data_IF_481427018872
#
_entry.id   IF_481427018872
#
_cell.length_a   1.000
_cell.length_b   1.000
_cell.length_c   1.000
_cell.angle_alpha   90.00
_cell.angle_beta   90.00
_cell.angle_gamma   90.00
#
_symmetry.space_group_name_H-M   'P 1'
#
loop_
_entity.id
_entity.type
_entity.pdbx_description
1 polymer ?
#
# COMPACT_ATOMS: atom_id res chain seq x y z
N UNK A 1 -23.44 -20.53 -21.05
CA UNK A 1 -23.83 -21.55 -21.94
C UNK A 1 -23.24 -22.39 -20.46
N UNK A 2 -23.63 -22.74 -19.95
CA UNK A 2 -22.97 -23.71 -18.78
C UNK A 2 -22.40 -25.24 -19.63
N UNK A 3 -20.90 -24.79 -19.82
CA UNK A 3 -20.04 -26.33 -20.19
C UNK A 3 -20.87 -27.48 -19.41
N UNK A 4 -21.28 -28.39 -19.73
CA UNK A 4 -21.35 -29.64 -19.57
C UNK A 4 -20.29 -30.45 -18.87
N UNK A 5 -20.21 -31.64 -18.11
CA UNK A 5 -19.12 -32.06 -17.45
C UNK A 5 -18.77 -33.05 -18.67
N UNK A 6 -17.25 -32.61 -19.36
CA UNK A 6 -16.68 -33.32 -19.98
C UNK A 6 -16.21 -34.82 -19.08
N UNK A 7 -16.65 -36.16 -19.29
CA UNK A 7 -16.91 -37.32 -18.83
C UNK A 7 -15.76 -37.65 -19.82
N UNK A 8 -14.15 -37.56 -19.02
CA UNK A 8 -13.36 -38.47 -19.56
C UNK A 8 -13.30 -40.12 -19.50
N UNK A 9 -12.80 -40.76 -20.59
CA UNK A 9 -13.13 -42.30 -20.29
C UNK A 9 -11.57 -42.65 -19.28
N UNK A 10 -12.37 -43.23 -17.90
CA UNK A 10 -11.25 -43.51 -16.92
C UNK A 10 -11.79 -42.86 -15.62
N UNK A 11 -13.32 -42.36 -15.38
CA UNK A 11 -14.16 -41.97 -14.39
C UNK A 11 -13.04 -41.43 -13.52
N UNK A 12 -12.23 -40.01 -13.61
CA UNK A 12 -11.87 -39.29 -13.03
C UNK A 12 -13.16 -38.07 -12.75
N UNK A 13 -13.62 -37.61 -12.16
CA UNK A 13 -14.50 -36.36 -11.83
C UNK A 13 -13.86 -35.31 -11.49
N UNK A 14 -13.00 -34.37 -12.11
CA UNK A 14 -12.19 -33.09 -11.57
C UNK A 14 -13.25 -31.99 -11.16
N UNK A 15 -13.22 -32.21 -9.97
CA UNK A 15 -14.51 -30.97 -9.17
C UNK A 15 -13.06 -29.75 -9.11
N UNK A 16 -12.96 -28.96 -9.46
CA UNK A 16 -11.89 -27.49 -9.24
C UNK A 16 -12.24 -27.14 -8.19
N UNK A 17 -11.91 -26.83 -7.09
CA UNK A 17 -13.04 -26.15 -6.00
C UNK A 17 -11.92 -24.99 -5.45
N UNK A 18 -12.74 -23.82 -5.30
CA UNK A 18 -12.31 -22.59 -4.94
C UNK A 18 -12.46 -22.46 -3.44
N UNK A 19 -11.48 -22.57 -2.68
CA UNK A 19 -11.69 -22.55 -0.73
C UNK A 19 -12.28 -21.61 -0.33
N UNK A 20 -11.39 -20.17 -1.00
CA UNK A 20 -11.94 -18.75 -0.25
C UNK A 20 -12.20 -17.71 -1.28
N UNK A 21 -12.80 -17.96 -2.57
CA UNK A 21 -13.80 -17.46 -3.14
C UNK A 21 -14.70 -18.17 -4.04
N UNK A 22 -15.70 -19.33 -3.13
CA UNK A 22 -16.79 -20.52 -3.90
C UNK A 22 -17.13 -19.95 -5.17
N UNK A 23 -17.63 -18.92 -4.98
CA UNK A 23 -18.95 -18.33 -6.03
C UNK A 23 -18.24 -17.57 -7.13
N UNK A 24 -16.65 -17.25 -6.75
CA UNK A 24 -15.64 -17.19 -8.12
C UNK A 24 -16.11 -15.26 -8.08
N UNK A 25 -16.95 -14.79 -6.85
CA UNK A 25 -17.06 -13.35 -7.24
C UNK A 25 -16.15 -12.25 -7.44
N UNK A 26 -15.89 -11.45 -8.49
CA UNK A 26 -14.85 -10.87 -8.64
C UNK A 26 -14.42 -9.40 -7.22
N UNK A 27 -15.50 -9.13 -6.53
CA UNK A 27 -15.85 -8.19 -5.55
C UNK A 27 -14.64 -8.78 -4.08
N UNK A 28 -15.01 -9.98 -3.98
CA UNK A 28 -14.12 -10.56 -3.02
C UNK A 28 -12.51 -10.64 -3.19
N UNK A 29 -12.11 -10.59 -4.60
CA UNK A 29 -10.71 -10.32 -4.98
C UNK A 29 -10.14 -8.51 -5.00
N UNK A 30 -10.64 -7.50 -5.72
CA UNK A 30 -10.98 -6.72 -6.31
C UNK A 30 -11.10 -5.40 -4.99
N UNK A 31 -12.14 -6.02 -4.26
CA UNK A 31 -12.43 -4.59 -3.67
C UNK A 31 -10.93 -4.54 -1.71
N UNK A 32 -10.76 -5.57 -1.22
CA UNK A 32 -9.60 -5.32 -0.57
C UNK A 32 -8.17 -4.55 -1.03
N UNK A 33 -8.05 -5.40 -2.52
CA UNK A 33 -6.73 -4.39 -3.47
C UNK A 33 -7.50 -3.04 -3.43
N UNK A 34 -8.27 -2.22 -3.61
CA UNK A 34 -9.20 -0.72 -3.85
C UNK A 34 -8.56 -0.29 -2.32
N UNK A 35 -8.89 -1.39 -1.49
CA UNK A 35 -8.36 -0.69 0.00
C UNK A 35 -7.54 -0.21 0.02
N UNK A 36 -6.27 -0.69 -0.45
CA UNK A 36 -4.84 -0.89 0.07
C UNK A 36 -4.26 0.32 -1.15
N UNK A 37 -4.65 0.26 -2.41
CA UNK A 37 -4.37 1.32 -3.38
C UNK A 37 -4.80 2.76 -2.60
N UNK A 38 -6.12 2.85 -2.53
CA UNK A 38 -6.80 4.47 -1.51
C UNK A 38 -5.88 5.11 -0.60
N UNK A 39 -5.52 4.20 0.25
CA UNK A 39 -4.62 4.10 1.10
C UNK A 39 -3.48 4.55 0.93
N UNK A 40 -2.61 3.72 -0.24
CA UNK A 40 -1.19 4.41 -0.62
C UNK A 40 -1.56 5.84 -1.63
N UNK A 41 -2.65 5.79 -2.14
CA UNK A 41 -2.54 7.18 -3.02
C UNK A 41 -2.64 8.11 -2.51
N UNK A 42 -3.22 8.20 -1.35
CA UNK A 42 -4.01 9.21 0.04
C UNK A 42 -2.54 9.58 0.40
N UNK A 43 -2.07 8.91 1.16
CA UNK A 43 -0.71 8.95 1.68
C UNK A 43 0.66 9.35 1.16
N UNK A 44 0.95 8.82 -0.18
CA UNK A 44 1.29 9.68 -1.11
C UNK A 44 1.22 11.13 -1.78
N UNK A 45 -0.27 11.04 -2.17
CA UNK A 45 -0.59 12.72 -2.27
C UNK A 45 -0.20 13.47 -1.12
N UNK A 46 -0.63 13.56 0.43
CA UNK A 46 -0.83 14.19 1.35
C UNK A 46 0.90 14.53 1.61
N UNK A 47 1.19 13.79 1.88
CA UNK A 47 2.86 13.34 2.18
C UNK A 47 3.85 14.48 0.73
N UNK A 48 3.73 14.14 -0.76
CA UNK A 48 4.34 14.46 -1.58
C UNK A 48 4.02 16.23 -1.20
N UNK A 49 3.14 16.42 -1.19
CA UNK A 49 2.70 17.96 -1.14
C UNK A 49 3.28 18.86 0.02
N UNK A 50 3.22 17.87 1.44
CA UNK A 50 3.77 18.02 2.55
C UNK A 50 4.88 19.13 2.91
N UNK A 51 6.05 18.79 2.43
CA UNK A 51 7.12 19.55 2.18
C UNK A 51 7.15 21.13 0.98
N UNK A 52 6.55 20.50 -0.09
CA UNK A 52 6.68 21.19 -1.18
C UNK A 52 5.37 22.38 -0.88
N UNK A 53 4.22 22.52 -0.46
CA UNK A 53 3.71 23.82 0.44
C UNK A 53 4.63 24.44 0.91
N UNK A 54 5.13 24.31 1.93
CA UNK A 54 6.12 24.88 2.78
C UNK A 54 7.25 25.59 1.96
N UNK A 55 7.50 25.07 1.29
CA UNK A 55 8.31 25.54 0.08
C UNK A 55 8.24 27.16 -0.91
N UNK A 56 6.94 26.60 -1.12
CA UNK A 56 6.25 27.56 -2.42
C UNK A 56 5.90 28.79 -1.64
N UNK A 57 5.10 28.55 -0.21
CA UNK A 57 4.76 29.43 0.70
C UNK A 57 5.86 30.96 0.85
N UNK A 58 6.99 29.60 1.25
CA UNK A 58 8.37 30.56 1.33
C UNK A 58 8.39 30.17 3.10
N UNK A 59 7.60 29.94 3.79
CA UNK A 59 7.56 28.84 5.39
C UNK A 59 9.02 28.28 5.41
N UNK A 60 9.38 27.59 4.70
CA UNK A 60 10.67 26.18 5.05
C UNK A 60 11.65 27.28 5.55
N UNK A 61 12.12 28.85 5.28
CA UNK A 61 12.86 29.54 5.72
C UNK A 61 12.86 29.84 7.37
N UNK A 62 12.09 29.93 7.60
CA UNK A 62 11.25 30.34 8.69
C UNK A 62 11.51 28.58 10.15
N UNK A 63 11.09 28.00 8.87
CA UNK A 63 11.25 26.75 10.07
C UNK A 63 12.98 26.38 10.16
N UNK A 64 13.88 27.02 8.79
CA UNK A 64 14.99 26.63 9.40
C UNK A 64 15.66 27.07 10.32
N UNK A 65 15.27 28.93 10.37
CA UNK A 65 15.65 29.75 12.05
C UNK A 65 15.85 28.70 13.30
N UNK A 66 14.66 27.68 13.35
CA UNK A 66 14.67 27.32 14.44
C UNK A 66 15.04 26.63 15.02
N UNK A 67 15.45 25.73 15.77
CA UNK A 67 16.25 24.76 16.91
C UNK A 67 16.03 23.40 16.40
N UNK A 68 14.46 22.93 15.34
CA UNK A 68 13.98 22.17 14.94
C UNK A 68 15.05 21.03 14.42
N UNK A 69 15.11 19.52 15.48
CA UNK A 69 15.91 18.77 14.26
C UNK A 69 14.85 17.97 12.93
N UNK A 70 15.96 17.80 11.58
CA UNK A 70 15.11 17.41 10.77
C UNK A 70 14.05 16.29 10.96
N UNK A 71 14.52 15.49 12.01
CA UNK A 71 13.80 14.24 11.49
C UNK A 71 12.48 14.48 12.79
N UNK A 72 12.72 15.77 13.79
CA UNK A 72 11.16 16.07 14.47
C UNK A 72 10.18 17.11 13.42
N UNK A 73 11.10 17.17 12.86
CA UNK A 73 9.93 17.85 11.55
C UNK A 73 9.40 17.04 10.93
N UNK A 74 9.93 16.16 10.24
CA UNK A 74 9.35 14.95 9.51
C UNK A 74 8.46 14.02 10.03
N UNK A 75 9.13 13.40 11.03
CA UNK A 75 7.88 12.78 11.86
C UNK A 75 6.92 13.60 12.34
N UNK A 76 6.83 14.70 12.58
CA UNK A 76 5.44 15.77 13.29
C UNK A 76 4.71 15.54 11.78
N UNK A 77 5.19 16.00 10.43
CA UNK A 77 3.86 16.08 9.64
C UNK A 77 3.79 15.29 9.20
N UNK A 78 4.33 13.65 9.05
CA UNK A 78 4.35 12.61 8.66
C UNK A 78 2.86 11.74 9.91
N UNK A 79 2.88 12.09 11.55
CA UNK A 79 2.14 11.58 12.25
C UNK A 79 0.85 11.74 12.09
N UNK A 80 0.33 12.90 11.56
CA UNK A 80 -1.40 12.96 11.34
C UNK A 80 -1.43 12.55 9.60
N UNK A 81 -0.46 12.51 8.99
CA UNK A 81 -1.25 11.58 7.58
C UNK A 81 -0.82 9.67 7.80
N UNK A 82 -0.01 9.43 8.84
CA UNK A 82 -0.37 8.11 9.51
C UNK A 82 -1.34 7.81 9.93
N UNK A 83 -1.67 8.92 10.74
CA UNK A 83 -3.56 8.75 11.66
C UNK A 83 -4.57 8.57 10.45
N UNK A 84 -4.66 9.75 9.61
CA UNK A 84 -5.73 9.74 8.51
C UNK A 84 -5.46 8.60 8.12
N UNK A 85 -4.56 7.73 7.47
CA UNK A 85 -4.22 6.52 6.63
C UNK A 85 -5.07 5.16 7.42
N UNK A 86 -4.61 5.60 8.50
CA UNK A 86 -5.40 4.18 8.98
C UNK A 86 -6.83 4.69 9.20
N UNK A 87 -7.03 5.70 9.87
CA UNK A 87 -9.05 5.89 9.43
C UNK A 87 -9.12 5.83 8.62
N UNK A 88 -8.57 6.05 7.04
CA UNK A 88 -9.03 5.68 5.51
C UNK A 88 -8.80 3.89 5.31
N UNK A 89 -8.30 3.70 5.98
CA UNK A 89 -8.15 2.08 6.06
C UNK A 89 -9.27 1.13 7.02
N UNK A 90 -9.79 1.96 7.79
CA UNK A 90 -10.61 1.56 8.61
C UNK A 90 -12.60 1.75 8.30
N UNK A 91 -12.16 2.96 7.42
CA UNK A 91 -13.25 3.57 6.89
C UNK A 91 -13.81 2.42 5.76
N UNK A 92 -12.64 2.76 4.99
CA UNK A 92 -12.73 1.74 3.56
C UNK A 92 -13.09 0.24 3.51
N UNK A 93 -12.72 0.03 4.79
CA UNK A 93 -12.83 -1.53 5.34
C UNK A 93 -14.01 -1.44 5.87
N UNK A 94 -14.76 -1.02 7.03
CA UNK A 94 -16.15 -0.93 7.17
C UNK A 94 -16.75 -0.78 6.26
N UNK A 95 -16.72 0.44 5.01
CA UNK A 95 -17.88 -0.08 3.59
C UNK A 95 -17.58 -1.13 2.78
N UNK A 96 -16.20 -1.55 3.04
CA UNK A 96 -16.18 -3.19 2.58
C UNK A 96 -16.82 -4.28 2.74
N UNK A 97 -17.36 -4.33 3.94
CA UNK A 97 -17.71 -5.27 5.16
C UNK A 97 -19.84 -5.16 5.00
N UNK A 98 -20.08 -3.48 5.20
CA UNK A 98 -21.63 -3.38 5.24
C UNK A 98 -22.10 -2.99 4.16
N UNK A 99 -21.29 -2.56 3.17
CA UNK A 99 -21.62 -2.66 1.71
C UNK A 99 -21.52 -3.08 0.99
N UNK A 100 -20.48 -3.99 0.64
CA UNK A 100 -19.99 -5.12 -0.28
C UNK A 100 -20.53 -6.56 0.42
N UNK A 101 -20.82 -6.46 1.28
CA UNK A 101 -20.57 -8.12 1.84
C UNK A 101 -19.72 -8.77 1.87
N UNK A 102 -18.56 -8.08 2.33
CA UNK A 102 -16.77 -8.71 1.47
C UNK A 102 -16.90 -9.85 3.36
N UNK A 103 -16.78 -11.09 3.02
CA UNK A 103 -15.93 -11.63 4.45
C UNK A 103 -14.64 -11.58 4.82
N UNK A 104 -15.28 -10.99 6.19
CA UNK A 104 -13.87 -10.71 7.02
C UNK A 104 -13.74 -11.69 7.82
N UNK A 105 -12.70 -12.56 8.00
CA UNK A 105 -12.53 -13.65 8.55
C UNK A 105 -11.05 -13.58 9.96
N UNK A 106 -9.87 -12.37 9.39
CA UNK A 106 -8.76 -12.72 10.01
C UNK A 106 -8.95 -11.25 11.62
N UNK A 107 -7.65 -10.83 11.70
CA UNK A 107 -7.83 -9.69 13.10
C UNK A 107 -8.05 -8.62 12.33
N UNK A 108 -8.52 -7.33 13.16
CA UNK A 108 -8.47 -6.10 12.81
C UNK A 108 -7.38 -5.38 13.21
N UNK A 109 -6.89 -5.91 13.94
CA UNK A 109 -5.69 -5.44 14.52
C UNK A 109 -4.08 -5.82 13.93
N UNK A 110 -4.20 -7.08 13.46
CA UNK A 110 -3.20 -7.27 12.26
C UNK A 110 -3.58 -6.90 10.47
N UNK A 111 -4.31 -6.31 10.79
CA UNK A 111 -5.06 -5.74 9.35
C UNK A 111 -4.33 -3.70 9.83
N UNK A 112 -4.58 -3.30 10.91
CA UNK A 112 -4.00 -2.03 11.39
C UNK A 112 -2.56 -1.94 11.32
N UNK A 113 -2.13 -2.93 11.92
CA UNK A 113 -0.55 -3.12 11.87
C UNK A 113 0.22 -3.64 10.46
N UNK A 114 -0.56 -4.21 9.73
CA UNK A 114 -0.14 -4.31 8.18
C UNK A 114 0.28 -2.96 7.73
N UNK A 115 -0.67 -2.10 7.59
CA UNK A 115 -1.40 -1.28 7.04
C UNK A 115 -0.18 0.62 7.65
N UNK A 116 0.33 0.15 9.22
CA UNK A 116 1.01 1.08 9.97
C UNK A 116 2.19 1.08 9.30
N UNK A 117 2.86 -0.61 9.09
CA UNK A 117 3.76 -0.63 8.31
C UNK A 117 4.24 -0.12 6.74
N UNK A 118 2.67 -0.50 6.27
CA UNK A 118 2.59 -0.27 4.87
C UNK A 118 2.44 1.86 4.64
N UNK A 119 2.16 2.23 5.61
CA UNK A 119 2.16 3.40 5.73
C UNK A 119 3.34 4.23 6.13
N UNK A 120 4.62 3.49 6.65
CA UNK A 120 5.89 3.99 7.09
C UNK A 120 6.57 4.20 5.66
N UNK A 121 6.77 3.16 4.80
CA UNK A 121 7.23 3.21 3.57
C UNK A 121 6.12 4.32 2.63
N UNK A 122 4.70 4.07 2.46
CA UNK A 122 4.48 4.62 1.31
C UNK A 122 4.48 6.36 1.67
N UNK A 123 4.63 6.99 3.14
CA UNK A 123 4.65 8.27 3.61
C UNK A 123 6.31 8.90 3.49
N UNK A 124 7.23 7.70 3.49
CA UNK A 124 8.81 8.13 3.42
C UNK A 124 8.85 8.08 1.42
N UNK A 125 8.04 7.49 0.87
CA UNK A 125 8.10 8.11 -0.65
C UNK A 125 8.11 9.23 -0.95
N UNK A 126 6.50 8.99 -0.18
CA UNK A 126 6.15 10.81 -0.26
C UNK A 126 6.24 11.95 -0.26
N UNK A 127 7.22 11.68 1.01
CA UNK A 127 8.49 12.62 1.56
C UNK A 127 9.36 13.12 0.67
N UNK A 128 10.00 11.33 -0.45
CA UNK A 128 11.27 11.72 -1.34
C UNK A 128 10.50 12.54 -2.09
N UNK A 129 9.55 12.23 -2.52
CA UNK A 129 9.09 12.86 -4.12
C UNK A 129 8.82 14.30 -3.50
N UNK A 130 8.50 14.42 -2.33
CA UNK A 130 8.09 16.52 -1.75
C UNK A 130 9.73 16.96 -1.73
N UNK A 131 10.90 16.60 -1.48
CA UNK A 131 12.17 16.77 -1.57
C UNK A 131 12.41 17.72 -2.53
N UNK A 132 12.01 16.47 -3.74
CA UNK A 132 12.52 16.79 -4.99
C UNK A 132 11.93 17.46 -6.25
N UNK A 133 10.66 18.16 -5.33
CA UNK A 133 9.53 18.55 -6.35
C UNK A 133 9.95 19.97 -6.10
N UNK A 134 9.75 21.28 -6.92
CA UNK A 134 9.70 22.46 -6.73
C UNK A 134 8.19 23.18 -6.40
N UNK A 135 7.14 22.47 -6.88
CA UNK A 135 5.90 23.00 -7.14
C UNK A 135 4.75 21.52 -6.76
N UNK A 136 4.23 22.02 -6.09
CA UNK A 136 2.75 21.10 -5.96
C UNK A 136 1.97 20.08 -6.56
N UNK A 137 2.08 21.06 -7.72
CA UNK A 137 2.01 20.25 -9.16
C UNK A 137 2.49 19.39 -9.71
N UNK A 138 3.84 19.56 -9.68
CA UNK A 138 5.06 18.81 -10.03
C UNK A 138 4.76 17.43 -9.10
N UNK A 139 4.84 17.67 -7.53
CA UNK A 139 5.12 16.36 -6.41
C UNK A 139 3.87 15.85 -6.64
N UNK A 140 2.54 16.40 -7.19
CA UNK A 140 1.20 15.46 -7.92
C UNK A 140 1.52 14.33 -9.16
N UNK A 141 2.18 15.61 -10.20
CA UNK A 141 2.44 14.74 -11.31
C UNK A 141 3.58 13.44 -10.80
N UNK A 142 4.27 13.65 -10.51
CA UNK A 142 5.33 12.90 -9.61
C UNK A 142 4.83 11.56 -9.08
N UNK A 143 4.15 11.92 -8.31
CA UNK A 143 3.31 10.27 -7.50
C UNK A 143 2.72 10.02 -8.01
N UNK A 144 1.85 10.52 -9.16
CA UNK A 144 1.01 9.80 -10.64
C UNK A 144 1.80 8.60 -11.20
N UNK A 145 3.16 9.09 -11.13
CA UNK A 145 3.96 8.49 -11.87
C UNK A 145 4.74 7.03 -11.26
N UNK A 146 4.57 7.31 -9.88
CA UNK A 146 4.78 6.33 -9.20
C UNK A 146 3.98 5.41 -8.65
N UNK A 147 3.03 6.40 -8.47
CA UNK A 147 1.36 4.96 -8.33
C UNK A 147 1.43 4.08 -9.28
N UNK A 148 1.18 4.76 -10.59
CA UNK A 148 1.00 3.81 -11.97
C UNK A 148 1.85 2.64 -11.94
N UNK A 149 3.41 2.37 -11.86
CA UNK A 149 4.22 1.33 -12.10
C UNK A 149 4.07 0.44 -10.66
N UNK A 150 3.81 0.91 -9.48
CA UNK A 150 3.44 0.37 -8.27
C UNK A 150 1.71 -0.69 -8.41
N UNK A 151 0.88 0.04 -9.01
CA UNK A 151 -0.12 -0.57 -8.74
C UNK A 151 -0.28 -1.86 -10.20
N UNK A 152 0.60 -1.22 -11.28
CA UNK A 152 0.46 -2.48 -12.08
C UNK A 152 1.36 -3.64 -11.88
N UNK A 153 2.92 -3.60 -11.11
CA UNK A 153 3.64 -4.79 -10.56
C UNK A 153 3.35 -5.30 -9.02
N UNK A 154 2.69 -4.61 -8.41
CA UNK A 154 1.65 -4.93 -7.08
C UNK A 154 0.96 -6.47 -7.44
N UNK A 155 0.75 -6.69 -8.29
CA UNK A 155 -0.38 -7.68 -8.42
C UNK A 155 -1.61 -7.87 -8.56
N UNK A 156 -1.90 -6.34 -8.67
CA UNK A 156 -3.59 -6.25 -8.34
C UNK A 156 -4.69 -6.26 -9.52
N UNK A 157 -3.96 -6.25 -10.39
CA UNK A 157 -4.42 -6.43 -11.99
C UNK A 157 -4.29 -7.31 -12.92
N UNK A 158 -2.93 -7.77 -12.51
CA UNK A 158 -2.37 -8.75 -13.49
C UNK A 158 -1.68 -10.12 -11.98
N UNK A 159 -1.73 -11.06 -11.98
CA UNK A 159 -1.31 -12.20 -11.29
C UNK A 159 0.42 -11.50 -11.21
N UNK A 160 0.93 -12.10 -10.44
CA UNK A 160 2.70 -11.77 -10.62
C UNK A 160 3.14 -12.98 -11.36
N UNK A 161 2.33 -13.88 -10.83
CA UNK A 161 2.78 -15.19 -11.68
C UNK A 161 2.90 -15.27 -13.73
N UNK A 162 2.24 -14.34 -14.01
CA UNK A 162 1.83 -13.78 -15.50
C UNK A 162 2.80 -13.14 -16.24
N UNK A 163 3.62 -12.56 -15.07
CA UNK A 163 4.75 -11.71 -15.16
C UNK A 163 6.13 -12.09 -16.12
N UNK A 164 6.92 -11.02 -16.97
CA UNK A 164 8.24 -11.76 -17.04
C UNK A 164 8.81 -11.89 -16.07
N UNK A 165 9.98 -12.69 -15.66
CA UNK A 165 10.61 -12.62 -14.68
C UNK A 165 10.86 -11.35 -13.81
N UNK A 166 11.84 -10.67 -15.14
CA UNK A 166 11.97 -9.56 -14.51
C UNK A 166 11.14 -8.44 -13.53
N UNK A 167 9.71 -8.61 -14.02
CA UNK A 167 9.08 -7.73 -13.71
C UNK A 167 8.35 -8.48 -12.31
N UNK A 168 8.85 -9.59 -12.46
CA UNK A 168 8.43 -10.64 -10.72
C UNK A 168 9.62 -10.11 -9.66
N UNK A 169 10.93 -9.91 -10.49
CA UNK A 169 12.45 -9.64 -8.93
C UNK A 169 11.79 -7.97 -9.25
N UNK A 170 10.95 -7.37 -9.37
CA UNK A 170 10.94 -5.84 -9.31
C UNK A 170 9.56 -5.88 -8.65
N UNK A 171 8.80 -6.58 -8.58
CA UNK A 171 7.83 -6.24 -7.67
C UNK A 171 7.94 -6.78 -6.29
N UNK A 172 8.88 -7.44 -5.90
CA UNK A 172 9.68 -7.31 -4.84
C UNK A 172 9.98 -6.18 -4.13
N UNK A 173 10.32 -4.97 -4.46
CA UNK A 173 10.90 -3.65 -3.96
C UNK A 173 9.38 -3.11 -4.04
N UNK A 174 8.23 -3.47 -4.37
CA UNK A 174 6.61 -2.58 -4.07
C UNK A 174 6.19 -3.14 -2.60
N UNK A 175 5.94 -1.99 -1.89
CA UNK A 175 5.47 -1.90 -1.14
C UNK A 175 3.89 -2.10 -1.03
N UNK A 176 3.40 -2.07 -2.10
CA UNK A 176 1.91 -2.14 -2.20
C UNK A 176 1.99 -3.65 -2.58
N UNK A 177 2.71 -4.50 -3.15
CA UNK A 177 2.68 -6.05 -3.29
C UNK A 177 2.47 -6.68 -1.92
N UNK A 178 2.88 -6.27 -1.14
CA UNK A 178 3.80 -7.35 0.43
C UNK A 178 1.73 -6.57 0.89
N UNK A 179 1.21 -5.25 1.21
CA UNK A 179 0.32 -5.05 1.97
C UNK A 179 -0.70 -6.10 0.97
N UNK A 180 -0.75 -6.42 -0.57
CA UNK A 180 -2.03 -6.94 -1.01
C UNK A 180 -2.17 -8.23 -0.10
N UNK A 181 -1.12 -9.03 0.12
CA UNK A 181 -0.76 -9.99 0.47
C UNK A 181 -1.44 -10.24 1.67
N UNK A 182 -1.27 -8.91 2.89
CA UNK A 182 -1.52 -8.92 3.98
C UNK A 182 -3.03 -8.65 3.76
N UNK A 183 -3.82 -7.72 3.36
CA UNK A 183 -4.80 -7.41 3.22
C UNK A 183 -6.04 -8.16 3.16
N UNK A 184 -5.68 -9.23 1.93
CA UNK A 184 -6.32 -10.08 1.25
C UNK A 184 -6.47 -11.14 2.30
N UNK A 185 -5.23 -11.75 2.36
CA UNK A 185 -4.84 -12.68 3.61
C UNK A 185 -5.68 -12.41 5.11
N UNK A 186 -5.96 -11.55 5.85
CA UNK A 186 -6.64 -10.95 6.54
C UNK A 186 -8.21 -10.80 6.38
N UNK A 187 -8.87 -10.57 5.37
CA UNK A 187 -10.22 -10.65 4.66
C UNK A 187 -10.66 -12.00 4.18
N UNK A 188 -9.77 -12.76 3.30
CA UNK A 188 -10.42 -13.79 2.60
C UNK A 188 -10.01 -15.00 3.67
N UNK A 189 -8.61 -14.96 3.94
CA UNK A 189 -8.44 -16.11 4.84
C UNK A 189 -8.16 -16.29 6.09
N UNK A 190 -8.26 -15.31 6.78
CA UNK A 190 -8.23 -15.16 8.10
C UNK A 190 -6.83 -15.82 8.52
N UNK A 191 -5.76 -15.84 7.93
CA UNK A 191 -4.82 -16.37 8.35
C UNK A 191 -3.76 -14.72 9.22
N UNK A 192 -3.40 -15.90 10.35
CA UNK A 192 -2.56 -15.13 11.57
C UNK A 192 -1.14 -14.37 11.56
N UNK A 193 -0.52 -14.11 12.15
CA UNK A 193 0.90 -13.59 12.38
C UNK A 193 1.44 -14.32 11.47
N UNK A 194 1.55 -15.67 12.10
CA UNK A 194 2.29 -16.98 12.18
C UNK A 194 2.66 -17.26 10.44
N UNK A 195 1.75 -16.96 9.09
CA UNK A 195 1.63 -16.99 8.03
C UNK A 195 1.95 -15.43 7.65
N UNK A 196 1.76 -14.48 7.93
CA UNK A 196 2.20 -12.95 7.45
C UNK A 196 3.25 -12.15 8.05
N UNK A 197 3.97 -13.31 8.64
CA UNK A 197 5.68 -12.24 9.15
C UNK A 197 6.38 -11.68 8.05
N UNK A 198 6.35 -12.83 7.40
CA UNK A 198 7.32 -12.48 6.08
C UNK A 198 7.15 -11.14 5.46
N UNK A 199 5.79 -10.87 5.04
CA UNK A 199 5.37 -9.66 4.52
C UNK A 199 4.95 -8.23 5.34
N UNK A 200 4.87 -8.28 6.89
CA UNK A 200 5.51 -7.38 7.78
C UNK A 200 6.62 -6.80 7.98
N UNK A 201 7.67 -8.53 8.15
CA UNK A 201 8.78 -7.72 7.82
C UNK A 201 9.51 -7.30 6.64
N UNK A 202 8.66 -7.52 5.38
CA UNK A 202 9.27 -7.02 3.76
C UNK A 202 8.96 -5.35 4.22
N UNK A 203 7.71 -5.19 4.94
CA UNK A 203 7.24 -3.36 4.86
C UNK A 203 7.93 -2.71 6.01
N UNK A 204 8.29 -3.36 6.96
CA UNK A 204 9.07 -2.58 7.93
C UNK A 204 10.25 -2.31 7.94
N UNK A 205 11.28 -3.38 6.78
CA UNK A 205 12.46 -3.14 6.25
C UNK A 205 12.63 -2.09 5.15
N UNK A 206 11.63 -2.12 4.25
CA UNK A 206 11.19 -1.52 2.98
C UNK A 206 10.81 0.06 3.52
N UNK A 207 9.97 0.10 4.52
CA UNK A 207 9.57 0.91 5.28
C UNK A 207 10.77 2.28 5.99
N UNK A 208 11.83 1.30 6.60
CA UNK A 208 12.92 1.98 7.07
C UNK A 208 14.14 2.46 6.76
N UNK A 209 14.14 1.32 5.48
CA UNK A 209 15.13 2.09 4.40
C UNK A 209 14.31 3.57 3.62
N UNK A 210 13.20 3.47 3.26
CA UNK A 210 12.78 4.53 2.72
C UNK A 210 12.96 5.62 3.47
N UNK A 211 12.20 5.59 4.70
CA UNK A 211 11.93 6.45 5.27
C UNK A 211 13.70 7.41 5.94
N UNK A 212 14.16 6.57 6.04
CA UNK A 212 15.93 7.34 6.78
C UNK A 212 16.56 7.58 4.89
N UNK A 213 16.28 7.46 4.26
CA UNK A 213 16.56 8.01 2.54
C UNK A 213 16.16 8.94 2.45
N UNK A 214 14.56 9.34 2.76
CA UNK A 214 14.33 10.62 3.06
C UNK A 214 14.05 11.67 3.48
N UNK A 215 14.95 11.01 5.11
CA UNK A 215 15.41 11.67 5.97
C UNK A 215 16.48 12.61 5.61
N UNK A 216 17.67 11.78 5.34
CA UNK A 216 18.70 11.51 4.81
C UNK A 216 19.27 12.74 3.57
N UNK A 217 18.09 12.89 2.62
CA UNK A 217 18.05 13.21 1.66
C UNK A 217 17.95 15.24 2.15
N UNK A 218 16.66 15.34 2.53
CA UNK A 218 16.11 16.49 3.70
C UNK A 218 16.70 17.12 4.35
N UNK A 219 17.87 16.45 4.47
CA UNK A 219 19.42 17.32 5.23
C UNK A 219 20.56 17.69 4.54
N UNK A 220 20.30 17.65 3.12
CA UNK A 220 21.46 17.89 2.08
C UNK A 220 20.23 19.12 1.35
N UNK A 221 19.33 18.90 1.66
CA UNK A 221 18.38 20.04 0.39
C UNK A 221 18.31 22.04 1.76
N UNK A 222 18.69 21.77 2.62
CA UNK A 222 18.49 22.59 3.77
C UNK A 222 20.23 23.23 3.84
#
# INVERSE_FOLDING_TARGET
RRAGPLAAPGGLDLRPRVWFNPDLESRNYYVPGIIAMLVMLVGLMLTSMAIVREKETGTIEQIMVTPIRPVEFILGKCAPFAVVGLIDTALVSAVGLFWFDIPFRGSFALLLLGTALFLLGTLGIGLFISTVSRTQQQAMMTTFFFFFPAMLFSGFIFPISSMPEVFQWLSLADPLRHFLVIIRGVFLKGVGLDVLWPELVALLAMGVVVMTFAVSRFRKTL
#
